data_IF_554587561958
#
_entry.id   IF_554587561958
#
_cell.length_a   1.000
_cell.length_b   1.000
_cell.length_c   1.000
_cell.angle_alpha   90.00
_cell.angle_beta   90.00
_cell.angle_gamma   90.00
#
_symmetry.space_group_name_H-M   'P 1'
#
loop_
_entity.id
_entity.type
_entity.pdbx_description
1 polymer ?
#
# COMPACT_ATOMS: atom_id res chain seq x y z
N UNK A 1 26.59 10.99 -5.84
CA UNK A 1 25.50 10.44 -4.61
C UNK A 1 24.39 11.07 -4.58
N UNK A 2 23.57 10.34 -4.89
CA UNK A 2 21.96 10.69 -4.21
C UNK A 2 22.00 10.65 -2.75
N UNK A 3 21.62 11.36 -2.01
CA UNK A 3 21.56 11.83 -0.76
C UNK A 3 20.50 10.92 -0.06
N UNK A 4 20.58 9.95 0.07
CA UNK A 4 19.45 9.24 0.11
C UNK A 4 18.95 9.03 2.10
N UNK A 5 18.63 10.46 2.47
CA UNK A 5 17.76 10.91 3.93
C UNK A 5 16.95 10.61 4.02
N UNK A 6 16.50 9.34 4.79
CA UNK A 6 15.26 8.97 5.18
C UNK A 6 14.06 9.88 5.11
N UNK A 7 14.46 11.20 5.79
CA UNK A 7 13.61 11.84 6.51
C UNK A 7 13.10 12.77 4.60
N UNK A 8 14.11 12.65 4.20
CA UNK A 8 13.76 13.45 2.78
C UNK A 8 12.84 12.54 1.69
N UNK A 9 13.03 11.41 2.06
CA UNK A 9 12.61 10.37 1.49
C UNK A 9 11.20 9.85 1.37
N UNK A 10 10.96 10.31 2.97
CA UNK A 10 9.96 9.73 3.96
C UNK A 10 8.30 11.36 3.45
N UNK A 11 9.40 12.19 3.14
CA UNK A 11 8.44 13.47 2.88
C UNK A 11 8.25 13.59 1.37
N UNK A 12 9.13 13.01 0.63
CA UNK A 12 8.80 12.86 -1.03
C UNK A 12 7.94 11.91 -1.14
N UNK A 13 7.60 10.51 -0.35
CA UNK A 13 6.83 9.73 -0.56
C UNK A 13 5.33 9.95 0.46
N UNK A 14 4.77 11.04 1.01
CA UNK A 14 3.55 11.82 1.74
C UNK A 14 3.15 12.41 0.31
N UNK A 15 4.24 13.42 0.01
CA UNK A 15 3.45 14.37 -1.09
C UNK A 15 3.28 13.04 -2.36
N UNK A 16 3.60 12.09 -2.54
CA UNK A 16 3.62 11.26 -3.69
C UNK A 16 2.17 10.54 -3.48
N UNK A 17 1.83 10.04 -1.91
CA UNK A 17 0.37 9.64 -2.00
C UNK A 17 -0.40 10.64 -1.78
N UNK A 18 -0.25 12.01 -1.37
CA UNK A 18 -1.43 12.58 -1.60
C UNK A 18 -1.67 13.26 -2.75
N UNK A 19 -0.80 13.27 -3.71
CA UNK A 19 -1.37 13.17 -5.00
C UNK A 19 -1.84 12.08 -5.82
N UNK A 20 -1.81 10.60 -5.04
CA UNK A 20 -2.32 9.66 -5.53
C UNK A 20 -3.61 9.44 -5.12
N UNK A 21 -4.31 9.75 -3.81
CA UNK A 21 -5.44 10.40 -3.07
C UNK A 21 -6.47 11.20 -3.96
N UNK A 22 -5.58 12.76 -4.35
CA UNK A 22 -6.26 13.21 -5.49
C UNK A 22 -6.77 13.00 -6.15
N UNK A 23 -5.72 11.98 -7.20
CA UNK A 23 -6.38 11.15 -8.32
C UNK A 23 -7.35 10.26 -8.13
N UNK A 24 -7.08 9.61 -7.44
CA UNK A 24 -8.21 8.40 -7.01
C UNK A 24 -9.50 9.24 -6.74
N UNK A 25 -9.44 9.99 -6.21
CA UNK A 25 -10.79 10.88 -5.91
C UNK A 25 -11.05 11.34 -7.03
N UNK A 26 -10.99 11.91 -7.72
CA UNK A 26 -11.13 12.67 -8.98
C UNK A 26 -11.54 11.79 -9.98
N UNK A 27 -10.83 10.61 -10.41
CA UNK A 27 -11.28 9.46 -11.06
C UNK A 27 -12.52 8.86 -10.43
N UNK A 28 -12.85 8.48 -9.51
CA UNK A 28 -13.91 8.14 -8.76
C UNK A 28 -15.05 9.16 -9.07
N UNK A 29 -14.72 10.10 -9.08
CA UNK A 29 -16.06 11.25 -9.07
C UNK A 29 -16.13 11.08 -10.65
N UNK A 30 -15.46 11.20 -11.64
CA UNK A 30 -15.85 10.78 -12.87
C UNK A 30 -16.22 9.58 -13.54
N UNK A 31 -15.57 8.86 -13.07
CA UNK A 31 -15.95 7.36 -13.06
C UNK A 31 -17.59 6.97 -12.36
N UNK A 32 -18.03 7.64 -11.71
CA UNK A 32 -19.66 7.50 -11.19
C UNK A 32 -20.81 6.84 -12.51
N UNK A 33 -20.15 7.26 -13.67
CA UNK A 33 -21.31 6.27 -14.60
C UNK A 33 -20.61 5.15 -15.53
N UNK A 34 -19.34 4.88 -14.53
CA UNK A 34 -18.37 3.66 -15.57
C UNK A 34 -18.32 2.65 -13.86
N UNK A 35 -19.11 1.74 -14.27
CA UNK A 35 -19.04 0.56 -13.82
C UNK A 35 -18.42 -0.46 -12.73
N UNK A 36 -19.18 -0.16 -12.04
CA UNK A 36 -18.15 -0.05 -10.42
C UNK A 36 -17.64 -1.52 -10.71
N UNK A 37 -15.96 -0.95 -9.90
CA UNK A 37 -14.76 -2.65 -9.82
C UNK A 37 -15.29 -3.08 -9.95
N UNK A 38 -14.98 -3.94 -10.91
CA UNK A 38 -15.48 -5.48 -10.56
C UNK A 38 -14.42 -6.04 -9.75
N UNK A 39 -15.09 -6.55 -8.54
CA UNK A 39 -14.73 -6.77 -7.20
C UNK A 39 -12.77 -7.01 -7.29
N UNK A 40 -12.40 -6.27 -6.58
CA UNK A 40 -11.02 -7.07 -6.20
C UNK A 40 -10.98 -8.16 -5.80
N UNK A 41 -11.61 -9.39 -6.46
CA UNK A 41 -11.29 -10.65 -5.53
C UNK A 41 -10.13 -10.97 -5.51
N UNK A 42 -10.61 -10.88 -3.90
CA UNK A 42 -8.95 -11.17 -2.76
C UNK A 42 -9.11 -12.87 -2.94
N UNK A 43 -8.27 -13.34 -3.06
CA UNK A 43 -8.03 -15.11 -4.02
C UNK A 43 -8.25 -15.39 -1.52
N UNK A 44 -9.23 -16.33 -1.40
CA UNK A 44 -9.27 -16.57 -0.28
C UNK A 44 -8.21 -18.04 -0.12
N UNK A 45 -7.47 -17.96 -0.94
CA UNK A 45 -6.25 -18.85 -0.83
C UNK A 45 -5.20 -18.34 -0.17
N UNK A 46 -5.31 -17.50 0.76
CA UNK A 46 -4.39 -16.51 1.44
C UNK A 46 -3.61 -18.05 2.94
N UNK A 47 -2.85 -18.63 1.99
CA UNK A 47 -2.02 -19.57 3.22
C UNK A 47 -1.95 -18.71 4.27
N UNK A 48 -1.11 -19.35 5.33
CA UNK A 48 -0.69 -18.23 6.59
C UNK A 48 1.17 -18.47 6.31
N UNK A 49 1.14 -17.48 6.33
CA UNK A 49 2.46 -16.85 5.40
C UNK A 49 3.66 -17.28 7.26
N UNK A 50 3.81 -18.91 6.96
CA UNK A 50 4.51 -19.86 8.20
C UNK A 50 6.01 -18.93 7.66
N UNK A 51 6.59 -18.59 7.11
CA UNK A 51 7.62 -17.31 7.08
C UNK A 51 7.29 -16.15 8.43
N UNK A 52 6.79 -15.47 8.08
CA UNK A 52 5.78 -14.12 8.73
C UNK A 52 5.93 -14.82 10.24
N UNK A 53 5.52 -15.95 10.49
CA UNK A 53 5.26 -16.18 11.44
C UNK A 53 6.55 -16.93 12.48
N UNK A 54 7.49 -17.20 11.32
CA UNK A 54 8.83 -18.00 12.25
C UNK A 54 9.65 -16.24 12.52
N UNK A 55 9.42 -15.44 11.98
CA UNK A 55 10.17 -13.87 12.20
C UNK A 55 9.51 -13.61 13.37
N UNK A 56 8.24 -13.61 13.59
CA UNK A 56 7.15 -13.01 14.45
C UNK A 56 8.07 -13.82 16.07
N UNK A 57 8.33 -14.94 16.04
CA UNK A 57 8.64 -15.78 17.17
C UNK A 57 10.01 -15.21 17.64
N UNK A 58 11.36 -15.48 16.28
CA UNK A 58 12.70 -14.73 16.76
C UNK A 58 12.41 -13.47 17.27
N UNK A 59 12.09 -12.58 17.00
CA UNK A 59 11.58 -11.48 17.19
C UNK A 59 10.92 -11.22 18.87
N UNK A 60 10.39 -11.92 19.19
CA UNK A 60 9.43 -11.95 21.15
C UNK A 60 10.78 -12.43 21.59
N UNK A 61 11.72 -13.18 21.13
CA UNK A 61 12.69 -14.40 22.14
C UNK A 61 14.26 -13.16 22.47
N UNK A 62 13.77 -12.04 21.86
CA UNK A 62 14.91 -10.83 21.99
C UNK A 62 14.50 -9.91 23.07
#
# INVERSE_FOLDING_TARGET
MTTQDPKELLKLKHEQDEEKRQFTSFARAVSEDGEVEAGQEFSHDRVPDDQNRMKSVENRQN
#
